data_IF_184810029304
#
_entry.id   IF_184810029304
#
_cell.length_a   1.000
_cell.length_b   1.000
_cell.length_c   1.000
_cell.angle_alpha   90.00
_cell.angle_beta   90.00
_cell.angle_gamma   90.00
#
_symmetry.space_group_name_H-M   'P 1'
#
loop_
_entity.id
_entity.type
_entity.pdbx_description
1 polymer ?
#
# COMPACT_ATOMS: atom_id res chain seq x y z
N UNK A 1 -41.97 -38.96 -15.68
CA UNK A 1 -40.93 -38.08 -16.76
C UNK A 1 -40.33 -37.18 -15.55
N UNK A 2 -39.43 -37.29 -14.91
CA UNK A 2 -38.92 -36.40 -13.05
C UNK A 2 -38.34 -35.42 -13.91
N UNK A 3 -38.55 -34.15 -13.64
CA UNK A 3 -38.73 -32.75 -13.94
C UNK A 3 -37.23 -33.15 -13.42
N UNK A 4 -36.17 -32.63 -14.28
CA UNK A 4 -34.87 -31.85 -14.61
C UNK A 4 -34.73 -30.89 -13.17
N UNK A 5 -34.65 -31.66 -12.23
CA UNK A 5 -33.49 -30.16 -11.82
C UNK A 5 -32.80 -29.02 -12.40
N UNK A 6 -32.96 -27.84 -13.20
CA UNK A 6 -32.47 -26.81 -13.21
C UNK A 6 -31.99 -26.49 -11.69
N UNK A 7 -30.89 -27.51 -11.49
CA UNK A 7 -29.69 -27.08 -10.81
C UNK A 7 -29.90 -25.72 -10.83
N UNK A 8 -29.49 -24.56 -9.54
CA UNK A 8 -28.64 -23.73 -9.38
C UNK A 8 -27.10 -23.31 -10.30
N UNK A 9 -27.39 -23.53 -10.99
CA UNK A 9 -26.00 -23.00 -11.96
C UNK A 9 -25.56 -21.69 -11.75
N UNK A 10 -25.27 -21.29 -10.16
CA UNK A 10 -25.25 -19.93 -9.95
C UNK A 10 -24.29 -19.29 -10.62
N UNK A 11 -24.22 -18.63 -11.52
CA UNK A 11 -24.14 -17.67 -12.36
C UNK A 11 -22.69 -16.88 -11.95
N UNK A 12 -21.41 -17.72 -12.30
CA UNK A 12 -20.25 -17.72 -11.28
C UNK A 12 -19.66 -16.09 -12.19
N UNK A 13 -19.01 -15.42 -11.55
CA UNK A 13 -17.96 -14.32 -12.15
C UNK A 13 -16.95 -14.24 -13.01
N UNK A 14 -16.98 -13.89 -13.44
CA UNK A 14 -15.54 -13.74 -14.05
C UNK A 14 -15.50 -12.17 -14.64
N UNK A 15 -13.74 -11.90 -14.58
CA UNK A 15 -13.46 -10.76 -14.58
C UNK A 15 -11.91 -10.35 -15.49
N UNK A 16 -12.08 -9.64 -16.04
CA UNK A 16 -11.06 -9.19 -17.06
C UNK A 16 -10.34 -7.80 -16.80
N UNK A 17 -9.02 -7.79 -16.33
CA UNK A 17 -8.46 -6.15 -15.52
C UNK A 17 -7.46 -5.59 -16.80
N UNK A 18 -7.61 -4.06 -16.95
CA UNK A 18 -6.34 -3.96 -18.24
C UNK A 18 -6.19 -2.36 -17.63
N UNK A 19 -5.49 -1.66 -18.43
CA UNK A 19 -5.58 -0.13 -18.63
C UNK A 19 -6.44 0.17 -19.83
N UNK A 20 -6.77 1.58 -19.64
CA UNK A 20 -7.67 2.21 -20.02
C UNK A 20 -7.12 2.83 -22.11
N UNK A 21 -6.48 1.62 -22.60
CA UNK A 21 -6.13 2.19 -23.91
C UNK A 21 -7.30 2.34 -24.85
N UNK A 22 -7.10 3.18 -25.51
CA UNK A 22 -7.84 3.55 -26.83
C UNK A 22 -7.74 3.00 -28.28
N UNK A 23 -7.17 1.71 -28.00
CA UNK A 23 -7.04 0.61 -29.25
C UNK A 23 -7.44 -0.60 -28.54
N UNK A 24 -8.79 -1.47 -29.33
CA UNK A 24 -9.06 -2.38 -28.55
C UNK A 24 -8.50 -3.88 -28.89
N UNK A 25 -7.53 -4.15 -27.82
CA UNK A 25 -6.64 -5.64 -28.20
C UNK A 25 -6.81 -6.45 -26.55
N UNK A 26 -8.16 -7.25 -26.88
CA UNK A 26 -7.95 -8.05 -24.95
C UNK A 26 -6.74 -8.47 -24.87
N UNK A 27 -5.52 -8.76 -25.90
CA UNK A 27 -4.13 -9.32 -25.58
C UNK A 27 -3.16 -8.44 -24.25
N UNK A 28 -3.82 -7.56 -23.84
CA UNK A 28 -3.29 -6.62 -22.54
C UNK A 28 -3.95 -6.72 -21.12
N UNK A 29 -5.40 -7.52 -21.39
CA UNK A 29 -6.33 -7.71 -20.48
C UNK A 29 -5.90 -8.67 -19.16
N UNK A 30 -5.55 -8.87 -18.44
CA UNK A 30 -5.21 -9.76 -17.66
C UNK A 30 -6.23 -10.41 -16.47
N UNK A 31 -7.03 -12.08 -17.00
CA UNK A 31 -8.04 -12.28 -16.51
C UNK A 31 -8.14 -12.58 -14.47
N UNK A 32 -9.02 -12.22 -14.31
CA UNK A 32 -9.02 -12.39 -12.72
C UNK A 32 -10.12 -13.74 -12.15
N UNK A 33 -9.11 -14.58 -11.50
CA UNK A 33 -9.79 -15.57 -10.38
C UNK A 33 -10.16 -14.63 -9.42
N UNK A 34 -11.80 -15.30 -8.86
CA UNK A 34 -11.69 -14.43 -7.76
C UNK A 34 -12.28 -15.36 -6.83
N UNK A 35 -11.06 -15.43 -5.93
CA UNK A 35 -11.64 -16.75 -4.98
C UNK A 35 -12.82 -16.21 -3.65
N UNK A 36 -13.34 -17.24 -2.94
CA UNK A 36 -14.45 -17.03 -2.19
C UNK A 36 -13.75 -16.52 -0.77
N UNK A 37 -14.19 -15.83 -0.55
CA UNK A 37 -13.93 -15.29 1.18
C UNK A 37 -15.13 -15.42 2.19
N UNK A 38 -14.83 -15.66 3.66
CA UNK A 38 -15.82 -16.50 4.50
C UNK A 38 -17.35 -15.66 4.96
N UNK A 39 -17.18 -14.50 3.96
CA UNK A 39 -18.27 -13.43 4.10
C UNK A 39 -19.26 -13.63 2.50
N UNK A 40 -18.99 -14.90 1.84
CA UNK A 40 -19.10 -14.84 0.20
C UNK A 40 -19.22 -13.60 -0.42
N UNK A 41 -17.95 -13.13 -0.33
CA UNK A 41 -17.43 -11.68 -0.83
C UNK A 41 -16.51 -12.66 -1.80
N UNK A 42 -16.28 -12.26 -3.51
CA UNK A 42 -14.87 -12.67 -4.12
C UNK A 42 -14.03 -11.65 -3.86
N UNK A 43 -13.11 -11.67 -3.76
CA UNK A 43 -11.50 -11.36 -4.15
C UNK A 43 -10.95 -11.82 -5.13
N UNK A 44 -10.77 -10.76 -6.33
CA UNK A 44 -9.45 -11.20 -7.18
C UNK A 44 -8.24 -9.92 -7.13
N UNK A 45 -7.30 -10.13 -7.59
CA UNK A 45 -6.52 -9.58 -7.71
C UNK A 45 -5.28 -9.31 -9.06
N UNK A 46 -4.93 -8.47 -9.72
CA UNK A 46 -4.34 -8.50 -10.90
C UNK A 46 -2.86 -7.95 -10.26
N UNK A 47 -1.90 -8.97 -10.60
CA UNK A 47 -0.33 -8.91 -9.99
C UNK A 47 0.08 -8.91 -11.36
N UNK A 48 0.19 -8.76 -12.58
CA UNK A 48 0.67 -9.06 -13.77
C UNK A 48 0.78 -7.65 -14.88
N UNK A 49 -0.21 -6.25 -13.98
CA UNK A 49 -0.26 -5.32 -15.01
C UNK A 49 0.76 -4.22 -14.99
N UNK A 50 1.31 -4.16 -16.10
CA UNK A 50 2.35 -2.90 -16.31
C UNK A 50 2.43 -1.84 -17.34
N UNK A 51 3.02 -0.76 -17.28
CA UNK A 51 2.62 -0.10 -18.65
C UNK A 51 3.82 0.19 -19.07
N UNK A 52 3.75 0.17 -20.45
CA UNK A 52 5.44 0.22 -21.46
C UNK A 52 6.11 1.34 -21.34
N UNK A 53 7.43 1.83 -21.71
CA UNK A 53 7.92 2.90 -21.81
C UNK A 53 7.30 4.03 -23.03
N UNK A 54 6.53 2.63 -24.23
CA UNK A 54 5.70 3.02 -25.22
C UNK A 54 4.85 3.84 -25.05
N UNK A 55 4.23 3.62 -23.75
CA UNK A 55 2.70 4.64 -23.60
C UNK A 55 3.47 5.69 -23.01
N UNK A 56 3.19 7.27 -23.65
CA UNK A 56 3.76 8.49 -23.51
C UNK A 56 2.13 9.28 -22.34
N UNK A 57 1.31 8.67 -22.28
CA UNK A 57 0.34 9.21 -21.62
C UNK A 57 0.93 9.22 -19.59
N UNK A 58 0.76 10.29 -19.69
CA UNK A 58 0.79 10.52 -17.53
C UNK A 58 0.38 10.44 -16.86
N UNK A 59 -1.32 9.92 -17.22
CA UNK A 59 -2.24 9.00 -16.72
C UNK A 59 -3.08 8.35 -17.28
N UNK A 60 -3.47 7.15 -16.41
CA UNK A 60 -4.39 6.16 -16.87
C UNK A 60 -5.64 5.48 -16.03
N UNK A 61 -6.43 4.82 -16.20
CA UNK A 61 -7.04 4.39 -15.21
C UNK A 61 -7.24 2.87 -15.79
N UNK A 62 -7.15 1.87 -14.51
CA UNK A 62 -7.66 0.75 -14.74
C UNK A 62 -8.79 0.36 -15.30
N UNK A 63 -9.03 -0.44 -16.34
CA UNK A 63 -10.51 -0.86 -16.26
C UNK A 63 -10.93 -2.32 -16.06
N UNK A 64 -11.75 -2.89 -14.82
CA UNK A 64 -12.17 -3.93 -15.27
C UNK A 64 -13.80 -4.21 -15.67
N UNK A 65 -13.81 -5.31 -16.23
CA UNK A 65 -15.08 -5.66 -17.31
C UNK A 65 -15.53 -7.39 -16.83
N UNK A 66 -17.30 -7.19 -16.05
CA UNK A 66 -17.18 -8.17 -15.12
C UNK A 66 -18.03 -9.03 -16.58
N UNK A 67 -18.20 -10.50 -15.90
CA UNK A 67 -19.25 -11.45 -16.74
C UNK A 67 -20.12 -12.22 -16.38
N UNK A 68 -21.10 -12.59 -16.36
CA UNK A 68 -21.52 -13.69 -15.91
C UNK A 68 -20.57 -15.71 -16.80
N UNK A 69 -20.90 -16.05 -16.21
CA UNK A 69 -20.60 -17.54 -16.88
C UNK A 69 -20.99 -17.57 -18.01
N UNK A 70 -22.31 -17.15 -18.16
CA UNK A 70 -23.17 -17.57 -19.39
C UNK A 70 -22.67 -16.63 -20.48
N UNK A 71 -21.57 -15.46 -20.40
CA UNK A 71 -21.04 -14.62 -21.62
C UNK A 71 -21.68 -13.35 -21.44
N UNK A 72 -23.21 -13.01 -20.87
CA UNK A 72 -23.35 -12.10 -20.44
C UNK A 72 -22.74 -10.89 -19.66
N UNK A 73 -22.42 -9.65 -20.06
CA UNK A 73 -21.73 -8.59 -19.82
C UNK A 73 -22.19 -8.21 -18.62
N UNK A 74 -21.75 -8.12 -17.22
CA UNK A 74 -22.22 -7.56 -15.76
C UNK A 74 -22.17 -5.82 -16.14
N UNK A 75 -21.06 -5.76 -16.45
CA UNK A 75 -20.77 -3.85 -16.85
C UNK A 75 -19.28 -3.54 -17.13
N UNK A 76 -18.59 -2.58 -17.19
CA UNK A 76 -17.47 -2.07 -17.28
C UNK A 76 -17.32 -0.90 -16.33
N UNK A 77 -15.87 -1.08 -15.38
CA UNK A 77 -16.07 -0.06 -14.03
C UNK A 77 -14.26 0.11 -14.22
N UNK A 78 -14.36 1.39 -13.50
CA UNK A 78 -12.98 1.88 -14.19
C UNK A 78 -12.10 2.37 -12.64
N UNK A 79 -10.99 2.67 -12.46
CA UNK A 79 -10.23 3.32 -11.18
C UNK A 79 -10.56 4.71 -11.22
N UNK A 80 -10.37 5.26 -10.34
CA UNK A 80 -10.01 6.56 -10.26
C UNK A 80 -8.37 6.76 -11.28
N UNK A 81 -8.28 7.88 -12.18
CA UNK A 81 -6.75 8.23 -12.67
C UNK A 81 -5.46 7.78 -11.68
N UNK A 82 -4.53 7.21 -12.14
CA UNK A 82 -3.31 6.97 -11.54
C UNK A 82 -2.47 7.71 -12.45
N UNK A 83 -1.23 8.32 -12.00
CA UNK A 83 -0.54 9.38 -12.37
C UNK A 83 0.66 8.50 -12.59
N UNK A 84 1.26 8.70 -13.73
CA UNK A 84 2.72 7.40 -14.58
C UNK A 84 4.13 8.28 -14.13
N UNK A 85 4.37 7.59 -13.63
CA UNK A 85 6.07 7.88 -12.89
C UNK A 85 6.90 7.21 -13.43
N UNK A 86 8.70 7.57 -13.48
CA UNK A 86 9.05 7.48 -14.20
C UNK A 86 9.73 6.46 -13.49
N UNK A 87 10.75 7.06 -11.98
CA UNK A 87 11.33 6.18 -10.95
C UNK A 87 11.16 6.69 -9.30
N UNK A 88 10.95 6.65 -8.61
CA UNK A 88 11.07 7.65 -7.15
C UNK A 88 12.34 8.62 -7.09
N UNK A 89 12.05 9.73 -6.87
CA UNK A 89 13.00 11.04 -6.77
C UNK A 89 13.95 10.47 -5.37
N UNK A 90 15.60 10.19 -5.90
CA UNK A 90 16.29 9.83 -4.58
C UNK A 90 16.72 11.58 -4.06
N UNK A 91 16.43 12.58 -4.75
CA UNK A 91 16.41 13.61 -4.35
C UNK A 91 15.71 14.47 -3.42
N UNK A 92 16.30 14.87 -2.70
CA UNK A 92 15.39 15.79 -1.37
C UNK A 92 14.10 16.49 -1.96
N UNK A 93 12.87 15.69 -1.73
CA UNK A 93 11.60 15.83 -1.75
C UNK A 93 11.65 17.42 -1.86
N UNK A 94 11.30 18.31 -2.84
CA UNK A 94 11.04 19.87 -2.73
C UNK A 94 9.37 19.83 -3.06
N UNK A 95 9.12 21.12 -1.72
CA UNK A 95 7.82 21.82 -2.04
C UNK A 95 6.97 21.99 -3.38
N UNK A 96 7.54 21.68 -4.38
CA UNK A 96 8.02 22.64 -5.64
C UNK A 96 7.28 21.32 -6.58
N UNK A 97 7.07 19.96 -6.25
CA UNK A 97 6.41 18.94 -6.82
C UNK A 97 5.40 18.01 -5.44
N UNK A 98 5.18 18.80 -5.13
CA UNK A 98 3.53 18.72 -3.79
C UNK A 98 2.85 17.18 -4.40
N UNK A 99 2.76 16.97 -5.98
CA UNK A 99 1.56 15.49 -6.53
C UNK A 99 2.00 14.38 -6.13
N UNK A 100 3.50 14.56 -5.42
CA UNK A 100 4.22 12.82 -4.88
C UNK A 100 4.10 13.08 -3.86
N UNK A 101 3.75 14.08 -3.00
CA UNK A 101 3.84 14.36 -1.50
C UNK A 101 2.86 13.55 -0.88
N UNK A 102 3.21 12.59 0.19
CA UNK A 102 1.81 12.10 1.20
C UNK A 102 1.07 13.19 1.88
N UNK A 103 0.30 13.34 1.89
CA UNK A 103 -0.60 14.62 2.83
C UNK A 103 -1.25 13.57 3.75
N UNK A 104 -1.13 14.24 5.42
CA UNK A 104 -2.17 13.66 6.56
C UNK A 104 -3.36 13.47 5.97
N UNK A 105 -4.03 11.96 6.58
CA UNK A 105 -5.56 12.19 6.24
C UNK A 105 -5.55 11.26 4.88
N UNK A 106 -4.29 10.87 4.03
CA UNK A 106 -4.45 10.30 2.79
C UNK A 106 -4.38 8.69 3.47
N UNK A 107 -4.24 7.73 2.50
CA UNK A 107 -4.45 6.16 2.65
C UNK A 107 -3.33 5.80 1.98
N UNK A 108 -2.46 5.56 2.56
CA UNK A 108 -1.54 4.61 1.88
C UNK A 108 -1.14 2.88 2.32
N UNK A 109 -0.58 2.22 1.18
CA UNK A 109 -0.25 0.61 1.80
C UNK A 109 1.51 0.87 2.06
N UNK A 110 1.67 -0.10 2.84
CA UNK A 110 3.27 -0.70 2.97
C UNK A 110 3.40 -1.63 2.96
N UNK A 111 4.40 -1.86 1.74
CA UNK A 111 5.03 -3.12 1.39
C UNK A 111 6.21 -3.60 1.72
N UNK A 112 6.87 -4.58 2.23
CA UNK A 112 8.54 -4.72 2.22
C UNK A 112 9.04 -5.76 1.38
N UNK A 113 10.41 -5.64 0.47
CA UNK A 113 10.93 -6.16 -0.70
C UNK A 113 12.30 -6.89 -0.02
N UNK A 114 12.22 -8.08 0.69
CA UNK A 114 13.72 -8.91 0.55
C UNK A 114 14.01 -8.60 -0.59
N UNK A 115 15.66 -7.86 -0.48
CA UNK A 115 16.36 -7.81 -1.57
C UNK A 115 16.07 -7.90 -3.08
N UNK A 116 15.17 -6.55 -3.43
CA UNK A 116 14.33 -6.89 -4.36
C UNK A 116 13.97 -7.96 -5.31
N UNK A 117 13.41 -9.36 -4.57
CA UNK A 117 12.49 -10.17 -5.42
C UNK A 117 11.19 -9.75 -5.38
N UNK A 118 10.50 -10.32 -5.99
CA UNK A 118 9.23 -9.87 -6.56
C UNK A 118 8.35 -11.43 -5.65
N UNK A 119 8.58 -12.69 -4.94
CA UNK A 119 8.48 -13.64 -4.38
C UNK A 119 8.19 -13.19 -2.56
N UNK A 120 9.51 -12.24 -2.90
CA UNK A 120 9.42 -12.01 -1.07
C UNK A 120 8.87 -10.63 -0.94
N UNK A 121 7.71 -10.25 -1.37
CA UNK A 121 6.87 -8.92 -0.83
C UNK A 121 5.83 -9.47 -0.39
N UNK A 122 6.13 -8.60 0.77
CA UNK A 122 5.18 -8.96 1.38
C UNK A 122 4.29 -7.14 1.77
N UNK A 123 3.12 -7.12 2.38
CA UNK A 123 1.91 -6.01 2.43
C UNK A 123 1.97 -6.40 3.94
N UNK A 124 1.51 -5.15 4.20
CA UNK A 124 1.05 -5.01 5.58
C UNK A 124 -0.51 -4.82 5.88
N UNK A 125 -1.01 -6.00 6.17
CA UNK A 125 -2.32 -5.99 6.70
C UNK A 125 -2.95 -6.30 7.92
N UNK A 126 -4.25 -6.57 8.03
CA UNK A 126 -4.88 -6.66 9.54
C UNK A 126 -5.63 -7.75 9.44
N UNK A 127 -5.42 -8.84 10.29
CA UNK A 127 -6.17 -10.20 9.98
C UNK A 127 -6.35 -10.68 11.33
N UNK A 128 -7.65 -11.25 11.70
CA UNK A 128 -7.98 -11.51 13.55
C UNK A 128 -7.52 -10.56 14.24
N UNK A 129 -7.63 -9.15 13.97
CA UNK A 129 -7.53 -7.91 15.10
C UNK A 129 -6.05 -7.78 15.04
N UNK A 130 -5.24 -8.92 14.35
CA UNK A 130 -3.77 -8.50 14.51
C UNK A 130 -2.99 -7.51 13.23
N UNK A 131 -1.99 -6.86 13.32
CA UNK A 131 -1.36 -6.63 12.27
C UNK A 131 -0.57 -7.55 11.48
N UNK A 132 -0.42 -8.17 10.56
CA UNK A 132 0.04 -9.36 9.55
C UNK A 132 0.98 -8.28 8.76
N UNK A 133 1.96 -9.79 8.33
CA UNK A 133 2.66 -9.29 6.75
C UNK A 133 1.97 -10.51 5.80
N UNK A 134 1.35 -10.04 4.95
CA UNK A 134 0.34 -11.18 3.92
C UNK A 134 0.96 -10.45 2.56
N UNK A 135 1.14 -12.11 1.77
CA UNK A 135 1.63 -12.44 0.57
C UNK A 135 0.74 -12.58 -0.40
N UNK A 136 -0.72 -12.08 0.52
CA UNK A 136 -1.51 -12.01 -0.71
C UNK A 136 -2.34 -10.82 -0.82
N UNK A 137 -3.03 -10.39 -0.06
CA UNK A 137 -3.98 -9.01 0.41
C UNK A 137 -2.19 -7.89 0.65
N UNK A 138 -3.06 -6.52 0.53
CA UNK A 138 -2.94 -5.74 1.41
C UNK A 138 -4.07 -4.63 2.37
N UNK A 139 -3.20 -4.08 2.98
CA UNK A 139 -4.43 -2.92 3.58
C UNK A 139 -4.09 -1.65 3.37
N UNK A 140 -5.57 -1.32 2.84
CA UNK A 140 -4.63 0.84 2.81
C UNK A 140 -5.00 1.16 4.55
N UNK A 141 -4.18 1.71 4.97
CA UNK A 141 -3.86 2.90 6.27
C UNK A 141 -4.34 4.08 5.84
N UNK A 142 -5.23 4.50 6.86
CA UNK A 142 -4.90 6.16 6.38
C UNK A 142 -3.68 6.73 7.63
N UNK A 143 -3.11 7.37 7.05
CA UNK A 143 -1.81 8.40 7.72
C UNK A 143 -2.13 9.38 8.42
N UNK A 144 -2.27 10.02 9.82
CA UNK A 144 -2.54 10.88 10.61
C UNK A 144 -1.38 11.43 10.93
N UNK A 145 -0.79 12.82 10.35
CA UNK A 145 0.10 13.54 11.07
C UNK A 145 -0.36 14.00 12.51
N UNK A 146 0.32 13.65 14.08
CA UNK A 146 0.29 13.98 15.36
C UNK A 146 0.44 15.52 16.12
N UNK A 147 0.15 15.93 16.49
CA UNK A 147 0.46 16.52 17.21
C UNK A 147 1.03 16.54 18.13
N UNK A 148 2.68 17.31 18.29
CA UNK A 148 3.18 17.04 19.33
C UNK A 148 3.16 17.12 20.83
N UNK A 149 1.66 17.96 21.02
CA UNK A 149 1.07 18.24 22.35
C UNK A 149 0.12 17.03 22.64
N UNK A 150 -0.23 16.40 22.18
CA UNK A 150 -1.40 15.37 22.26
C UNK A 150 -1.24 14.32 22.93
N UNK A 151 -1.84 13.25 24.22
CA UNK A 151 -1.47 12.68 25.08
C UNK A 151 -2.62 11.92 24.28
N UNK A 152 -2.03 10.24 23.66
CA UNK A 152 -2.97 8.86 23.49
C UNK A 152 -4.34 8.77 23.37
N UNK A 153 -5.46 9.37 23.22
CA UNK A 153 -6.71 9.66 23.00
C UNK A 153 -7.34 10.43 22.26
N UNK A 154 -6.71 11.64 21.96
CA UNK A 154 -7.29 12.80 20.94
C UNK A 154 -5.57 13.22 20.07
N UNK A 155 -5.87 12.76 18.75
CA UNK A 155 -5.23 12.54 17.57
C UNK A 155 -5.90 13.56 16.72
N UNK A 156 -5.90 14.92 17.20
CA UNK A 156 -6.12 16.22 16.53
C UNK A 156 -5.55 15.94 14.91
N UNK A 157 -6.50 16.14 14.12
CA UNK A 157 -6.57 16.07 12.82
C UNK A 157 -5.41 17.50 11.75
N UNK A 158 -4.30 17.49 12.09
CA UNK A 158 -3.46 18.42 11.69
C UNK A 158 -2.95 17.98 9.83
N UNK A 159 -3.63 19.25 9.08
CA UNK A 159 -3.37 19.45 7.66
C UNK A 159 -1.82 19.87 7.84
N UNK A 160 -1.50 19.06 6.52
CA UNK A 160 -0.39 19.16 5.52
C UNK A 160 0.33 18.04 5.26
N UNK A 161 1.88 18.10 4.53
CA UNK A 161 2.52 17.34 4.16
C UNK A 161 3.13 16.67 5.35
N UNK A 162 3.33 15.35 5.23
CA UNK A 162 3.97 14.47 6.15
C UNK A 162 5.11 13.92 5.67
N UNK A 163 6.32 14.75 6.87
CA UNK A 163 7.74 14.97 6.64
C UNK A 163 8.55 13.88 7.50
N UNK A 164 9.68 13.77 7.33
CA UNK A 164 10.47 12.55 7.67
C UNK A 164 10.46 13.23 9.35
N UNK A 165 10.70 12.66 10.73
CA UNK A 165 10.90 13.09 11.53
C UNK A 165 9.38 13.23 12.16
N UNK A 166 8.55 13.57 11.06
CA UNK A 166 7.33 13.27 11.91
C UNK A 166 6.45 12.51 12.66
N UNK A 167 6.23 12.61 13.81
CA UNK A 167 5.08 11.48 14.56
C UNK A 167 4.16 11.32 13.78
N UNK A 168 3.58 10.08 13.67
CA UNK A 168 2.36 10.02 13.17
C UNK A 168 1.63 8.46 12.82
N UNK A 169 -0.11 8.55 12.88
CA UNK A 169 -0.38 7.09 12.97
C UNK A 169 -1.12 6.95 12.04
N UNK A 170 -0.93 5.21 11.76
CA UNK A 170 -1.52 4.49 10.87
C UNK A 170 -2.47 3.85 11.37
N UNK A 171 -3.94 4.02 10.67
CA UNK A 171 -5.02 3.45 11.31
C UNK A 171 -5.55 2.39 9.93
N UNK A 172 -5.92 1.48 10.04
CA UNK A 172 -6.83 0.45 9.55
C UNK A 172 -7.78 1.07 8.48
N UNK A 173 -8.45 1.29 7.85
CA UNK A 173 -9.13 1.85 6.75
C UNK A 173 -10.52 0.77 6.85
N UNK A 174 -10.10 -0.51 6.80
CA UNK A 174 -11.28 -1.83 6.99
C UNK A 174 -11.54 -2.06 8.62
N UNK A 175 -10.70 -1.90 9.36
CA UNK A 175 -10.92 -2.55 10.52
C UNK A 175 -11.09 -1.29 11.66
N UNK A 176 -10.60 -0.10 11.66
CA UNK A 176 -10.46 0.92 12.66
C UNK A 176 -9.10 0.69 13.56
N UNK A 177 -8.43 -0.85 13.04
CA UNK A 177 -7.48 -0.90 13.98
C UNK A 177 -5.93 0.03 13.92
N UNK A 178 -5.45 0.48 14.94
CA UNK A 178 -4.17 1.67 14.57
C UNK A 178 -2.56 0.69 15.47
N UNK A 179 -1.82 1.13 15.00
CA UNK A 179 -0.71 1.35 15.46
C UNK A 179 -0.37 1.92 16.68
N UNK A 180 0.60 1.90 17.95
CA UNK A 180 1.07 2.98 18.69
C UNK A 180 1.59 3.99 17.52
N UNK A 181 1.75 5.49 18.06
CA UNK A 181 2.41 6.61 17.68
C UNK A 181 3.71 5.91 17.20
N UNK A 182 4.05 6.19 15.62
CA UNK A 182 5.24 6.19 14.82
C UNK A 182 6.23 7.60 14.52
N UNK A 183 7.27 7.24 14.62
CA UNK A 183 8.19 8.37 13.78
C UNK A 183 8.39 7.27 12.88
N UNK A 184 8.23 8.78 11.74
CA UNK A 184 8.35 8.08 10.72
C UNK A 184 10.26 8.22 10.10
N UNK A 185 11.07 7.80 9.50
CA UNK A 185 12.41 7.83 9.10
C UNK A 185 12.72 7.56 7.62
N UNK A 186 13.41 8.22 7.22
CA UNK A 186 13.83 8.10 5.91
C UNK A 186 15.09 6.94 5.74
N UNK A 187 15.25 5.99 4.98
CA UNK A 187 15.69 4.56 4.47
C UNK A 187 17.00 4.99 3.80
N UNK A 188 18.01 4.97 3.83
CA UNK A 188 19.24 5.05 2.97
C UNK A 188 20.29 3.54 2.77
N UNK A 189 20.05 2.84 2.07
CA UNK A 189 20.61 1.75 1.97
C UNK A 189 19.85 0.98 3.14
N UNK A 190 20.24 0.70 4.46
CA UNK A 190 20.27 0.07 5.57
C UNK A 190 20.03 0.64 6.73
N UNK A 191 20.50 2.19 6.82
CA UNK A 191 19.98 3.49 7.35
C UNK A 191 18.77 3.64 8.18
N UNK A 192 18.62 4.06 8.76
CA UNK A 192 17.07 5.01 9.00
C UNK A 192 17.94 6.10 9.65
N UNK A 193 17.89 7.00 8.81
CA UNK A 193 17.90 8.44 9.08
C UNK A 193 17.26 9.49 9.92
N UNK A 194 18.09 9.83 10.98
CA UNK A 194 17.35 10.60 12.08
C UNK A 194 17.31 12.33 12.09
N UNK A 195 18.08 12.81 10.85
CA UNK A 195 18.13 14.69 10.55
C UNK A 195 17.64 14.69 9.50
N UNK A 196 17.11 14.10 8.82
CA UNK A 196 15.97 14.27 7.31
C UNK A 196 14.44 14.51 7.86
N UNK A 197 14.55 16.09 7.61
CA UNK A 197 13.41 17.10 7.69
C UNK A 197 13.40 17.25 6.28
N UNK A 198 12.29 16.40 5.54
CA UNK A 198 11.84 16.48 4.41
C UNK A 198 9.99 15.88 4.02
N UNK A 199 9.32 16.05 2.63
CA UNK A 199 7.85 15.56 2.84
C UNK A 199 8.55 13.94 2.25
N UNK A 200 7.51 13.44 2.58
CA UNK A 200 7.55 12.09 1.89
C UNK A 200 6.69 11.93 0.78
N UNK A 201 7.84 11.29 -0.31
CA UNK A 201 7.00 11.02 -1.38
C UNK A 201 6.83 9.38 -2.03
N UNK A 202 5.86 9.45 -3.18
CA UNK A 202 5.33 8.23 -3.46
C UNK A 202 7.03 7.23 -3.72
N UNK A 203 6.33 5.75 -3.18
CA UNK A 203 7.47 4.74 -3.12
C UNK A 203 8.56 4.69 -2.35
N UNK A 204 8.98 6.16 -1.77
CA UNK A 204 9.91 5.95 -0.52
C UNK A 204 10.37 4.77 -0.01
N UNK A 205 11.25 4.58 0.54
CA UNK A 205 11.82 4.03 1.56
C UNK A 205 11.81 4.62 2.90
N UNK A 206 11.21 4.07 3.62
CA UNK A 206 11.24 4.57 4.96
C UNK A 206 11.15 3.40 5.91
N UNK A 207 11.41 3.82 7.40
CA UNK A 207 11.05 2.91 8.76
C UNK A 207 10.06 3.60 9.43
N UNK A 208 9.53 2.93 10.43
CA UNK A 208 8.78 3.37 11.27
C UNK A 208 9.16 3.43 12.87
N UNK A 209 9.91 4.33 13.73
CA UNK A 209 9.94 4.18 15.11
C UNK A 209 9.07 3.97 15.88
N UNK A 210 9.06 3.06 16.90
CA UNK A 210 7.76 3.61 17.71
C UNK A 210 8.42 4.75 18.81
N UNK A 211 7.14 6.05 18.94
CA UNK A 211 7.50 7.05 20.10
C UNK A 211 8.15 6.79 21.33
N UNK A 212 8.93 7.40 21.80
CA UNK A 212 9.42 7.27 23.15
C UNK A 212 10.22 5.69 23.72
N UNK A 213 9.90 4.71 22.42
CA UNK A 213 11.37 3.57 22.43
C UNK A 213 12.48 3.60 22.10
N UNK A 214 13.40 3.13 22.82
CA UNK A 214 14.80 3.02 22.49
C UNK A 214 15.20 2.36 21.20
N UNK A 215 14.91 2.49 20.28
CA UNK A 215 15.41 2.50 18.55
C UNK A 215 14.45 1.27 18.35
N UNK A 216 13.23 1.27 18.70
CA UNK A 216 12.51 0.01 18.27
C UNK A 216 11.82 0.43 17.19
N UNK A 217 11.84 -0.46 16.28
CA UNK A 217 11.20 -0.32 14.64
C UNK A 217 10.42 -1.12 14.35
N UNK A 218 9.59 -0.87 13.69
CA UNK A 218 8.24 -1.53 13.04
C UNK A 218 8.94 -2.89 11.70
N UNK A 219 8.81 -3.79 12.12
CA UNK A 219 9.93 -4.84 11.39
C UNK A 219 8.76 -6.30 10.62
N UNK A 220 9.10 -6.52 9.82
CA UNK A 220 8.26 -7.95 9.01
C UNK A 220 9.34 -8.81 9.69
N UNK A 221 8.82 -9.48 10.35
CA UNK A 221 9.43 -11.28 10.40
C UNK A 221 8.59 -13.09 9.86
N UNK A 222 9.30 -13.10 9.02
CA UNK A 222 7.99 -14.28 7.93
C UNK A 222 6.95 -13.36 7.86
N UNK A 223 6.38 -13.89 8.65
CA UNK A 223 4.71 -13.32 8.43
C UNK A 223 4.21 -12.27 9.78
N UNK A 224 4.96 -11.92 10.15
CA UNK A 224 4.59 -11.80 11.69
C UNK A 224 5.01 -9.99 11.61
N UNK A 225 4.25 -9.25 11.98
CA UNK A 225 4.99 -8.00 12.30
C UNK A 225 5.53 -7.93 13.92
N UNK A 226 6.78 -7.36 14.08
CA UNK A 226 7.32 -7.84 15.49
C UNK A 226 7.62 -6.19 15.78
N UNK A 227 8.27 -6.19 16.75
CA UNK A 227 9.45 -4.72 16.92
C UNK A 227 10.83 -5.15 16.96
N UNK A 228 11.72 -4.72 16.38
CA UNK A 228 12.91 -4.79 16.64
C UNK A 228 13.82 -3.66 16.73
N UNK A 229 14.79 -3.90 17.44
CA UNK A 229 15.81 -3.18 18.21
C UNK A 229 17.15 -2.81 17.13
N UNK A 230 17.01 -1.40 16.46
CA UNK A 230 17.84 -0.67 15.42
C UNK A 230 19.26 -1.04 16.37
N UNK A 231 20.14 -1.11 15.66
CA UNK A 231 21.69 -0.76 16.63
C UNK A 231 22.29 0.33 15.86
N UNK A 232 22.81 1.24 17.40
CA UNK A 232 23.16 2.61 16.84
C UNK A 232 24.75 2.84 15.63
N UNK A 233 24.65 3.44 15.01
CA UNK A 233 25.61 3.55 13.78
C UNK A 233 26.84 3.90 14.69
N UNK A 234 28.08 3.22 14.69
CA UNK A 234 29.74 4.08 15.79
C UNK A 234 30.05 5.14 15.17
N UNK A 235 30.12 5.19 14.15
CA UNK A 235 31.14 6.09 13.60
C UNK A 235 29.98 7.47 13.28
N UNK A 236 28.77 7.53 13.16
CA UNK A 236 27.37 8.63 12.94
C UNK A 236 26.59 8.54 13.06
N UNK A 237 26.29 9.20 14.57
CA UNK A 237 24.98 9.52 16.09
C UNK A 237 23.84 10.08 14.95
N UNK A 238 23.63 10.10 13.58
CA UNK A 238 22.57 10.55 13.03
C UNK A 238 22.01 9.41 12.14
N UNK A 239 22.70 8.28 12.67
CA UNK A 239 21.87 6.78 11.97
C UNK A 239 21.91 5.64 12.69
N UNK A 240 21.13 4.89 12.22
CA UNK A 240 20.69 3.39 13.24
C UNK A 240 20.84 2.60 12.05
N UNK A 241 21.64 1.55 12.00
CA UNK A 241 20.97 0.27 11.66
C UNK A 241 19.92 -0.61 11.80
N UNK A 242 19.38 -0.82 10.60
CA UNK A 242 18.03 -1.30 10.46
C UNK A 242 18.57 -2.83 9.70
N UNK A 243 17.23 -3.08 10.23
CA UNK A 243 17.89 -5.48 9.55
C UNK A 243 16.12 -4.80 8.28
N UNK A 244 16.31 -5.47 7.47
CA UNK A 244 15.93 -5.51 6.33
C UNK A 244 14.36 -4.99 6.18
N UNK A 245 13.81 -6.19 7.43
CA UNK A 245 12.66 -6.17 8.05
C UNK A 245 11.72 -5.00 8.30
N UNK A 246 12.86 -4.36 8.72
CA UNK A 246 12.33 -2.47 8.96
C UNK A 246 12.23 -1.28 7.62
N UNK A 247 12.11 -1.97 6.98
CA UNK A 247 12.56 -1.20 5.61
C UNK A 247 11.23 -1.37 4.79
N UNK A 248 10.02 0.05 4.90
CA UNK A 248 8.91 -0.59 4.04
C UNK A 248 8.90 0.72 3.35
N UNK A 249 8.34 0.59 2.18
CA UNK A 249 8.01 0.99 0.83
C UNK A 249 6.55 1.83 1.00
N UNK A 250 6.33 3.06 1.09
CA UNK A 250 5.23 3.44 1.05
C UNK A 250 4.65 3.90 -0.26
N UNK A 251 3.16 3.99 -0.50
CA UNK A 251 2.86 4.62 -1.85
C UNK A 251 0.56 4.96 -1.71
N UNK A 252 0.83 6.18 -1.89
CA UNK A 252 -0.58 6.49 -2.05
C UNK A 252 -1.85 4.94 -2.67
N UNK A 253 -2.66 4.87 -2.02
CA UNK A 253 -3.63 4.35 -2.06
C UNK A 253 -5.01 5.23 -2.52
N UNK A 254 -6.15 4.20 -3.58
CA UNK A 254 -7.54 5.22 -3.69
C UNK A 254 -8.69 3.86 -3.86
N UNK A 255 -9.72 4.27 -3.63
CA UNK A 255 -10.92 3.53 -3.62
C UNK A 255 -11.86 4.05 -4.29
N UNK A 256 -12.51 3.36 -5.38
CA UNK A 256 -13.67 3.40 -6.01
C UNK A 256 -14.35 2.45 -5.62
N UNK A 257 -15.81 3.37 -5.32
CA UNK A 257 -16.77 1.87 -4.83
C UNK A 257 -18.07 1.99 -6.19
N UNK A 258 -18.78 1.50 -7.13
CA UNK A 258 -19.85 1.29 -8.01
C UNK A 258 -20.97 0.99 -7.11
#
# INVERSE_FOLDING_TARGET
LPDRDLGEMGFRVCGYMGLDSMGSSLMETQKLSFEEQPDAKGFGCAKALYISDADKRKHFRLVLKLFFSNGQEIGTFHSKLIKVISKPSQKKQSLKNTDLCISSGSKVSLFNRLRSQTVSTRYLSVEGGAFIASARQWAAFTLHLADEHCTRSEFPLREGYIRYGSVVQLVCTATGITLPPLIIRKVTKQYAMLDVDEPISQLHKCAFQFQGSDRMYLCLSTEKVIQFQASPCPKEANRELLNDGSCWTIIGTEMVEY
#
